data_IF_764795736649
#
_entry.id   IF_764795736649
#
_cell.length_a   1.000
_cell.length_b   1.000
_cell.length_c   1.000
_cell.angle_alpha   90.00
_cell.angle_beta   90.00
_cell.angle_gamma   90.00
#
_symmetry.space_group_name_H-M   'P 1'
#
loop_
_entity.id
_entity.type
_entity.pdbx_description
1 polymer ?
#
# COMPACT_ATOMS: atom_id res chain seq x y z
N UNK A 1 13.53 18.08 -14.18
CA UNK A 1 12.15 17.52 -14.55
C UNK A 1 12.19 18.65 -12.81
N UNK A 2 10.76 19.26 -12.83
CA UNK A 2 9.82 19.51 -11.72
C UNK A 2 10.28 18.51 -10.37
N UNK A 3 10.23 18.92 -9.18
CA UNK A 3 10.07 17.90 -8.62
C UNK A 3 9.10 17.24 -8.36
N UNK A 4 9.21 15.75 -8.05
CA UNK A 4 7.46 14.85 -7.96
C UNK A 4 6.89 16.13 -7.02
N UNK A 5 5.55 15.96 -7.05
CA UNK A 5 4.48 16.52 -6.20
C UNK A 5 3.55 15.68 -5.79
N UNK A 6 3.15 15.09 -4.72
CA UNK A 6 1.90 14.54 -4.40
C UNK A 6 0.79 15.38 -3.49
N UNK A 7 -0.49 15.38 -4.08
CA UNK A 7 -1.80 15.46 -3.04
C UNK A 7 -2.15 14.15 -2.39
N UNK A 8 -1.90 14.44 -0.89
CA UNK A 8 -2.32 13.40 0.01
C UNK A 8 -3.48 13.61 0.98
N UNK A 9 -4.31 12.49 0.11
CA UNK A 9 -5.99 12.96 1.23
C UNK A 9 -6.40 11.64 1.63
N UNK A 10 -6.07 11.99 3.31
CA UNK A 10 -5.63 11.15 4.29
C UNK A 10 -6.34 11.69 5.64
N UNK A 11 -6.23 11.28 6.53
CA UNK A 11 -6.33 11.18 7.95
C UNK A 11 -5.34 11.95 8.91
N UNK A 12 -5.66 12.63 9.51
CA UNK A 12 -4.63 13.49 10.18
C UNK A 12 -4.61 12.91 11.56
N UNK A 13 -3.83 12.77 12.40
CA UNK A 13 -3.77 12.58 14.15
C UNK A 13 -2.37 13.25 14.50
N UNK A 14 -2.05 13.98 15.75
CA UNK A 14 -1.74 14.52 16.52
C UNK A 14 -0.45 13.62 17.63
N UNK A 15 -0.86 12.74 17.60
CA UNK A 15 0.04 11.70 18.54
C UNK A 15 -0.52 10.65 18.02
N UNK A 16 1.13 9.42 17.43
CA UNK A 16 1.10 8.59 17.00
C UNK A 16 1.31 8.50 15.07
N UNK A 17 1.42 7.63 14.38
CA UNK A 17 1.72 7.33 12.88
C UNK A 17 1.01 6.47 12.28
N UNK A 18 -0.33 7.53 11.62
CA UNK A 18 -1.59 7.06 10.75
C UNK A 18 -1.95 8.46 9.95
N UNK A 19 -2.33 7.87 8.73
CA UNK A 19 -2.76 8.79 7.39
C UNK A 19 -1.54 9.85 7.09
N UNK A 20 -2.18 11.17 6.82
CA UNK A 20 -0.85 11.65 6.53
C UNK A 20 0.59 12.02 7.07
N UNK A 21 0.26 11.77 8.91
CA UNK A 21 1.33 11.50 9.38
C UNK A 21 2.70 10.88 8.95
N UNK A 22 1.80 9.39 9.13
CA UNK A 22 2.59 8.39 8.47
C UNK A 22 3.32 8.58 7.19
N UNK A 23 2.34 9.08 6.26
CA UNK A 23 2.78 9.35 4.27
C UNK A 23 3.60 10.31 3.94
N UNK A 24 3.54 11.65 5.06
CA UNK A 24 4.35 12.63 4.72
C UNK A 24 5.93 12.57 4.68
N UNK A 25 5.98 12.06 6.41
CA UNK A 25 7.62 11.88 6.12
C UNK A 25 8.31 11.10 5.02
N UNK A 26 8.15 10.11 4.94
CA UNK A 26 8.71 8.72 4.12
C UNK A 26 8.76 9.41 2.63
N UNK A 27 7.49 10.43 1.87
CA UNK A 27 7.35 11.27 1.03
C UNK A 27 8.43 12.26 0.47
N UNK A 28 8.87 12.80 2.03
CA UNK A 28 9.42 13.95 1.80
C UNK A 28 10.90 13.28 1.99
N UNK A 29 11.44 12.64 2.73
CA UNK A 29 12.51 12.44 2.70
C UNK A 29 12.56 11.29 0.95
N UNK A 30 11.74 10.56 0.47
CA UNK A 30 12.32 10.54 -0.80
C UNK A 30 12.01 11.48 -2.03
N UNK A 31 12.00 12.81 -1.73
CA UNK A 31 12.26 13.89 -2.68
C UNK A 31 11.19 14.30 -2.80
N UNK A 32 9.77 14.21 -2.48
CA UNK A 32 8.38 14.93 -2.81
C UNK A 32 8.40 15.58 -2.12
N UNK A 33 7.75 16.94 -3.09
CA UNK A 33 6.79 17.99 -2.27
C UNK A 33 5.61 17.24 -2.23
N UNK A 34 5.35 16.98 -0.81
CA UNK A 34 3.79 16.93 -0.20
C UNK A 34 2.89 17.82 0.37
N UNK A 35 1.94 18.15 -0.66
CA UNK A 35 0.61 18.87 -0.28
C UNK A 35 -0.38 18.05 0.64
N UNK A 36 -1.02 18.57 2.09
CA UNK A 36 -2.01 17.30 2.48
C UNK A 36 -3.16 17.83 2.55
N UNK A 37 -4.42 17.20 2.33
CA UNK A 37 -5.30 17.35 2.69
C UNK A 37 -5.90 16.55 3.74
N UNK A 38 -6.28 16.82 4.98
CA UNK A 38 -6.69 15.89 5.99
C UNK A 38 -7.93 16.39 6.12
N UNK A 39 -8.83 14.60 6.19
CA UNK A 39 -9.81 14.22 6.10
C UNK A 39 -10.50 14.24 7.79
N UNK A 40 -9.64 14.11 8.20
CA UNK A 40 -10.22 14.20 9.73
C UNK A 40 -8.67 15.08 10.56
N UNK A 41 -9.02 15.10 11.64
CA UNK A 41 -7.98 15.97 12.07
C UNK A 41 -8.68 15.30 14.04
N UNK A 42 -7.53 14.48 14.23
CA UNK A 42 -7.75 13.67 15.63
C UNK A 42 -6.90 14.07 16.49
N UNK A 43 -6.85 13.88 17.87
CA UNK A 43 -5.63 13.91 18.90
C UNK A 43 -5.11 13.19 18.74
N UNK A 44 -5.30 11.77 18.28
CA UNK A 44 -5.18 10.34 18.32
C UNK A 44 -5.83 9.61 17.56
N UNK A 45 -5.18 8.02 16.87
CA UNK A 45 -5.64 6.83 16.56
C UNK A 45 -6.42 6.20 17.03
N UNK A 46 -7.70 5.78 17.06
CA UNK A 46 -9.36 5.54 17.27
C UNK A 46 -8.53 4.02 18.02
N UNK A 47 -7.29 3.37 18.27
CA UNK A 47 -7.17 2.23 18.66
C UNK A 47 -6.65 2.43 20.58
N UNK A 48 -6.20 3.85 20.80
CA UNK A 48 -6.20 4.40 22.01
C UNK A 48 -7.72 4.49 22.84
N UNK A 49 -7.03 4.06 24.01
CA UNK A 49 -8.74 4.22 24.97
C UNK A 49 -10.13 5.50 24.99
N UNK A 50 -9.22 6.15 24.46
CA UNK A 50 -9.80 7.60 24.04
C UNK A 50 -9.20 8.39 22.62
N UNK A 51 -10.09 9.51 22.32
CA UNK A 51 -9.56 10.03 21.62
C UNK A 51 -10.65 10.95 21.58
N UNK A 52 -10.28 12.19 20.62
CA UNK A 52 -11.57 13.33 20.25
C UNK A 52 -10.34 14.00 18.48
N UNK A 53 -11.70 14.95 18.51
CA UNK A 53 -11.40 15.90 16.95
C UNK A 53 -12.46 16.02 16.15
N UNK A 54 -12.46 16.40 14.63
CA UNK A 54 -13.26 16.79 14.07
C UNK A 54 -12.83 16.05 12.69
N UNK A 55 -14.05 15.64 11.83
CA UNK A 55 -13.66 14.90 11.02
C UNK A 55 -14.29 16.11 9.85
N UNK A 56 -13.32 16.49 8.62
CA UNK A 56 -14.32 17.44 7.38
C UNK A 56 -14.77 16.58 6.57
N UNK A 57 -15.79 17.81 6.55
CA UNK A 57 -16.87 17.51 5.85
C UNK A 57 -16.71 17.45 4.16
N UNK A 58 -17.27 16.87 3.07
CA UNK A 58 -17.19 17.16 1.43
C UNK A 58 -17.36 18.37 1.32
N UNK A 59 -17.91 19.68 1.91
CA UNK A 59 -17.67 20.86 1.66
C UNK A 59 -16.46 21.50 2.09
N UNK A 60 -15.94 21.41 3.37
CA UNK A 60 -14.46 21.70 3.87
C UNK A 60 -13.48 21.07 2.44
N UNK A 61 -13.37 19.98 2.42
CA UNK A 61 -12.80 19.73 1.39
C UNK A 61 -12.64 20.37 -0.09
N UNK A 62 -13.96 20.75 -0.53
CA UNK A 62 -13.76 20.79 -2.07
C UNK A 62 -13.82 22.59 -1.34
N UNK A 63 -13.68 22.87 -0.64
CA UNK A 63 -13.70 24.61 -0.49
C UNK A 63 -12.09 25.12 -0.79
N UNK A 64 -11.16 23.48 0.43
CA UNK A 64 -9.56 23.79 0.26
C UNK A 64 -9.53 23.20 -1.63
N UNK A 65 -9.82 23.02 -1.88
CA UNK A 65 -9.55 22.43 -3.41
C UNK A 65 -9.69 23.21 -4.24
N UNK A 66 -10.50 24.09 -4.35
CA UNK A 66 -11.24 25.58 -4.92
C UNK A 66 -10.41 26.61 -4.46
N UNK A 67 -9.96 26.46 -3.31
CA UNK A 67 -8.54 27.59 -2.96
C UNK A 67 -7.01 27.20 -3.72
N UNK A 68 -6.95 25.94 -3.89
CA UNK A 68 -5.77 25.24 -4.92
C UNK A 68 -6.13 25.83 -5.83
N UNK A 69 -7.12 25.74 -6.88
CA UNK A 69 -7.68 26.11 -8.21
C UNK A 69 -7.71 27.19 -8.16
N UNK A 70 -7.81 28.26 -7.24
CA UNK A 70 -7.71 30.08 -7.43
C UNK A 70 -6.35 30.66 -7.31
N UNK A 71 -5.79 29.88 -7.03
CA UNK A 71 -3.81 29.79 -7.25
C UNK A 71 -3.34 29.14 -7.72
N UNK A 72 -3.89 28.40 -8.58
CA UNK A 72 -3.49 27.82 -9.90
C UNK A 72 -2.25 26.81 -9.36
N UNK A 73 -2.40 26.12 -8.05
CA UNK A 73 -1.77 25.01 -7.16
C UNK A 73 -2.25 23.55 -7.57
N UNK A 74 -2.90 23.75 -8.71
CA UNK A 74 -3.57 21.85 -8.86
C UNK A 74 -2.72 21.45 -9.78
N UNK A 75 -1.02 21.68 -9.96
CA UNK A 75 -0.27 20.75 -10.92
C UNK A 75 0.54 19.67 -9.91
N UNK A 76 -0.08 18.49 -9.67
CA UNK A 76 0.46 17.76 -9.07
C UNK A 76 0.81 16.36 -10.02
N UNK A 77 1.91 15.79 -10.10
CA UNK A 77 2.62 14.35 -10.64
C UNK A 77 1.63 13.45 -10.17
N UNK A 78 1.19 13.69 -8.93
CA UNK A 78 0.88 12.16 -8.18
C UNK A 78 -0.14 12.50 -7.34
N UNK A 79 -1.05 11.77 -6.62
CA UNK A 79 -2.17 11.54 -5.79
C UNK A 79 -2.02 10.14 -5.16
N UNK A 80 -2.77 10.63 -3.97
CA UNK A 80 -2.63 9.51 -2.90
C UNK A 80 -3.77 9.73 -2.02
N UNK A 81 -4.58 8.52 -1.86
CA UNK A 81 -6.01 8.75 -1.13
C UNK A 81 -6.03 7.60 0.21
N UNK A 82 -6.55 8.30 1.07
CA UNK A 82 -6.10 6.93 1.96
C UNK A 82 -7.51 6.90 3.54
N UNK A 83 -7.32 6.94 4.02
CA UNK A 83 -8.66 6.93 5.48
C UNK A 83 -9.51 8.18 4.66
N UNK A 84 -10.65 8.07 4.11
CA UNK A 84 -11.76 9.48 3.96
C UNK A 84 -12.54 9.52 4.99
N UNK A 85 -13.16 7.83 5.33
CA UNK A 85 -14.31 7.57 6.73
C UNK A 85 -15.51 8.20 6.27
N UNK A 86 -15.92 8.96 5.06
CA UNK A 86 -17.29 8.86 4.68
C UNK A 86 -17.93 9.03 3.35
N UNK A 87 -18.76 8.38 2.77
CA UNK A 87 -19.80 8.56 1.59
C UNK A 87 -19.39 9.78 1.07
N UNK A 88 -20.11 10.57 2.14
CA UNK A 88 -20.08 12.49 1.87
C UNK A 88 -18.83 12.56 1.40
N UNK A 89 -18.18 12.42 2.01
CA UNK A 89 -16.40 13.11 1.66
C UNK A 89 -15.45 12.09 0.28
N UNK A 90 -15.90 11.15 0.38
CA UNK A 90 -15.29 9.66 -0.89
C UNK A 90 -16.28 10.57 -2.19
N UNK A 91 -17.68 11.26 -2.12
CA UNK A 91 -18.35 11.85 -3.04
C UNK A 91 -17.18 12.96 -3.37
N UNK A 92 -16.85 13.72 -2.53
CA UNK A 92 -16.65 14.96 -2.60
C UNK A 92 -14.85 14.77 -3.32
N UNK A 93 -13.87 14.00 -2.28
CA UNK A 93 -12.53 13.46 -3.04
C UNK A 93 -12.88 12.92 -4.56
N UNK A 94 -14.19 12.17 -5.30
CA UNK A 94 -14.28 12.24 -6.16
C UNK A 94 -14.28 12.35 -7.44
N UNK A 95 -14.57 13.84 -7.34
CA UNK A 95 -15.34 15.11 -7.69
C UNK A 95 -13.54 15.66 -8.30
N UNK A 96 -13.36 15.60 -6.68
CA UNK A 96 -11.50 16.40 -7.01
C UNK A 96 -10.52 15.75 -7.97
N UNK A 97 -10.71 14.26 -7.77
CA UNK A 97 -10.17 13.27 -8.42
C UNK A 97 -10.28 13.71 -9.82
N UNK A 98 -11.27 13.52 -9.90
CA UNK A 98 -12.00 13.82 -11.87
C UNK A 98 -11.63 15.22 -12.28
N UNK A 99 -11.68 16.38 -12.00
CA UNK A 99 -10.62 17.63 -12.09
C UNK A 99 -9.27 17.46 -12.14
N UNK A 100 -8.60 16.88 -10.88
CA UNK A 100 -7.08 16.30 -11.39
C UNK A 100 -6.53 15.77 -12.08
N UNK A 101 -8.06 14.72 -13.14
CA UNK A 101 -7.36 14.02 -14.06
C UNK A 101 -7.82 15.31 -15.61
N UNK A 102 -8.63 16.25 -15.59
CA UNK A 102 -8.55 17.13 -16.56
C UNK A 102 -7.67 18.40 -16.47
N UNK A 103 -6.44 18.57 -15.65
CA UNK A 103 -5.28 19.29 -15.31
C UNK A 103 -4.05 18.66 -15.45
N UNK A 104 -3.63 17.07 -15.53
CA UNK A 104 -2.35 16.66 -15.13
C UNK A 104 -2.71 14.98 -15.35
N UNK A 105 -4.02 13.95 -15.14
CA UNK A 105 -3.60 12.97 -14.97
C UNK A 105 -2.70 12.48 -13.82
N UNK A 106 -2.64 13.20 -12.62
CA UNK A 106 -1.33 12.68 -11.65
C UNK A 106 -1.40 11.59 -11.63
N UNK A 107 -0.26 10.71 -11.43
CA UNK A 107 -0.40 9.06 -10.71
C UNK A 107 -0.70 8.67 -9.51
N UNK A 108 -2.54 8.51 -9.99
CA UNK A 108 -2.82 8.05 -8.91
C UNK A 108 -2.94 6.99 -8.13
N UNK A 109 -2.62 6.73 -6.76
CA UNK A 109 -2.73 5.78 -6.24
C UNK A 109 -3.75 5.66 -4.86
N UNK A 110 -4.48 4.74 -5.24
CA UNK A 110 -5.46 4.24 -4.06
C UNK A 110 -5.39 3.24 -3.26
N UNK A 111 -5.55 3.89 -2.23
CA UNK A 111 -5.58 2.72 -0.57
C UNK A 111 -6.78 3.10 -0.17
N UNK A 112 -7.54 1.35 -0.42
CA UNK A 112 -9.30 2.15 -0.29
C UNK A 112 -9.33 1.63 1.40
N UNK A 113 -9.15 2.28 2.02
CA UNK A 113 -8.84 2.28 3.46
C UNK A 113 -10.84 2.05 3.98
N UNK A 114 -11.13 0.95 4.05
CA UNK A 114 -12.36 0.48 4.90
C UNK A 114 -12.68 -0.32 5.87
N UNK A 115 -11.49 -1.13 6.14
CA UNK A 115 -11.38 -1.95 7.21
C UNK A 115 -10.39 -2.82 7.51
N UNK A 116 -10.08 -3.83 8.17
CA UNK A 116 -8.77 -4.87 8.84
C UNK A 116 -9.63 -5.90 9.50
N UNK A 117 -9.00 -6.81 9.35
CA UNK A 117 -9.31 -8.33 10.27
C UNK A 117 -10.69 -8.87 10.44
N UNK A 118 -11.22 -8.40 9.18
CA UNK A 118 -12.42 -8.69 8.24
C UNK A 118 -13.33 -7.97 9.09
N UNK A 119 -13.21 -6.71 9.52
CA UNK A 119 -13.96 -5.89 10.47
C UNK A 119 -14.09 -4.50 9.74
N UNK A 120 -14.73 -3.90 9.67
CA UNK A 120 -14.79 -2.28 9.01
C UNK A 120 -14.87 -1.41 9.73
N UNK A 121 -14.01 -0.50 9.28
CA UNK A 121 -14.04 1.09 10.11
C UNK A 121 -14.72 2.00 9.62
N UNK A 122 -15.45 1.57 8.61
CA UNK A 122 -16.42 2.62 7.93
C UNK A 122 -17.64 2.25 7.55
N UNK A 123 -18.88 3.12 7.66
CA UNK A 123 -20.30 2.61 6.58
C UNK A 123 -19.72 1.13 5.25
N UNK A 124 -20.87 0.56 5.09
CA UNK A 124 -20.92 -0.16 3.98
C UNK A 124 -20.87 0.73 2.25
N UNK A 125 -21.40 2.04 2.53
CA UNK A 125 -22.43 2.84 1.42
C UNK A 125 -21.16 3.89 1.14
N UNK A 126 -19.66 3.42 1.52
CA UNK A 126 -18.96 3.65 0.61
C UNK A 126 -17.83 2.88 -0.32
N UNK A 127 -18.64 1.54 -0.15
CA UNK A 127 -17.78 0.33 -1.01
C UNK A 127 -18.23 0.57 -2.66
N UNK A 128 -19.61 0.86 -3.09
CA UNK A 128 -19.91 1.26 -4.31
C UNK A 128 -19.34 2.47 -4.92
N UNK A 129 -18.63 3.48 -4.18
CA UNK A 129 -17.68 4.50 -4.46
C UNK A 129 -16.21 4.15 -4.62
N UNK A 130 -15.48 2.95 -3.86
CA UNK A 130 -14.45 3.05 -4.05
C UNK A 130 -14.59 2.20 -5.25
N UNK A 131 -15.60 1.15 -5.47
CA UNK A 131 -15.38 0.23 -6.88
C UNK A 131 -15.52 1.04 -7.93
N UNK A 132 -16.31 2.14 -7.56
CA UNK A 132 -16.23 3.48 -9.25
C UNK A 132 -14.68 4.07 -9.10
N UNK A 133 -14.32 4.29 -8.11
CA UNK A 133 -12.49 5.27 -8.22
C UNK A 133 -11.35 4.32 -9.12
N UNK A 134 -12.18 2.71 -9.04
CA UNK A 134 -10.98 1.70 -9.59
C UNK A 134 -10.76 2.40 -11.49
N UNK A 135 -11.88 3.00 -11.87
CA UNK A 135 -11.23 3.28 -13.17
C UNK A 135 -10.57 4.11 -12.92
N UNK A 136 -10.23 5.10 -12.08
CA UNK A 136 -8.99 6.39 -11.96
C UNK A 136 -7.99 6.15 -11.61
N UNK A 137 -7.58 4.97 -10.35
CA UNK A 137 -6.60 4.71 -10.41
C UNK A 137 -5.75 3.86 -10.90
N UNK A 138 -4.24 4.50 -10.96
CA UNK A 138 -3.12 3.67 -12.06
C UNK A 138 -2.55 3.15 -10.93
N UNK A 139 -2.64 2.73 -9.71
CA UNK A 139 -2.63 1.86 -8.78
C UNK A 139 -3.46 1.49 -7.62
N UNK A 140 -3.80 0.43 -7.33
CA UNK A 140 -4.08 0.60 -5.52
C UNK A 140 -3.64 -0.62 -4.87
N UNK A 141 -3.91 -0.48 -3.58
CA UNK A 141 -2.63 -0.96 -2.71
C UNK A 141 -4.07 -1.59 -1.34
N UNK A 142 -5.03 -2.40 -1.87
CA UNK A 142 -5.91 -2.90 -0.68
C UNK A 142 -5.28 -4.04 0.19
N UNK A 143 -5.54 -4.02 0.96
CA UNK A 143 -5.07 -5.31 2.07
C UNK A 143 -6.59 -6.45 1.76
N UNK A 144 -6.09 -7.78 2.02
CA UNK A 144 -6.67 -8.25 2.14
C UNK A 144 -8.38 -8.63 1.77
N UNK A 145 -8.76 -8.17 3.06
CA UNK A 145 -10.39 -7.71 3.55
C UNK A 145 -11.06 -6.86 2.66
N UNK A 146 -10.13 -6.10 2.11
CA UNK A 146 -10.12 -4.85 1.57
C UNK A 146 -10.46 -5.40 -0.79
N UNK A 147 -9.64 -6.40 -0.62
CA UNK A 147 -9.31 -6.93 -1.85
C UNK A 147 -10.96 -8.01 -1.85
N UNK A 148 -11.08 -8.55 -0.87
CA UNK A 148 -12.15 -9.86 -0.90
C UNK A 148 -13.58 -8.43 -1.32
N UNK A 149 -13.57 -7.25 -0.04
CA UNK A 149 -15.00 -6.06 -0.71
C UNK A 149 -15.24 -5.79 -2.43
N UNK A 150 -14.01 -5.63 -2.37
CA UNK A 150 -13.91 -4.60 -3.81
C UNK A 150 -14.14 -5.76 -4.57
N UNK A 151 -13.88 -6.98 -4.78
CA UNK A 151 -14.09 -7.68 -5.72
C UNK A 151 -15.19 -9.39 -5.50
N UNK A 152 -15.83 -8.68 -4.43
CA UNK A 152 -16.77 -9.64 -3.84
C UNK A 152 -16.44 -11.12 -4.12
N UNK A 153 -15.00 -11.16 -3.68
CA UNK A 153 -14.50 -12.75 -3.60
C UNK A 153 -13.48 -12.93 -2.59
N UNK A 154 -13.84 -14.27 -1.85
CA UNK A 154 -12.83 -14.57 -0.54
C UNK A 154 -11.83 -15.28 -1.33
N UNK A 155 -10.44 -14.69 -0.85
CA UNK A 155 -9.13 -15.45 -1.06
C UNK A 155 -9.01 -15.90 0.44
N UNK A 156 -8.76 -17.90 -0.60
CA UNK A 156 -8.30 -18.06 0.16
C UNK A 156 -7.22 -19.12 0.02
N UNK A 157 -6.68 -19.24 -1.36
CA UNK A 157 -5.55 -19.74 -2.02
C UNK A 157 -5.37 -19.21 -2.81
N UNK A 158 -4.02 -19.34 -3.84
CA UNK A 158 -3.34 -18.52 -5.17
C UNK A 158 -4.39 -18.45 -6.37
N UNK A 159 -5.43 -19.26 -6.32
CA UNK A 159 -5.56 -19.18 -7.36
C UNK A 159 -6.91 -18.01 -7.16
N UNK A 160 -7.70 -18.17 -6.12
CA UNK A 160 -8.59 -17.17 -5.78
C UNK A 160 -8.05 -15.68 -5.15
N UNK A 161 -6.59 -15.57 -5.50
CA UNK A 161 -6.05 -14.82 -5.13
C UNK A 161 -5.88 -13.74 -6.71
N UNK A 162 -5.48 -14.54 -7.87
CA UNK A 162 -5.56 -14.56 -8.78
C UNK A 162 -6.89 -13.61 -9.76
N UNK A 163 -7.75 -14.53 -9.40
CA UNK A 163 -9.14 -14.29 -9.81
C UNK A 163 -9.19 -12.66 -9.17
N UNK A 164 -9.08 -12.34 -7.70
CA UNK A 164 -9.21 -11.23 -7.36
C UNK A 164 -8.36 -10.19 -7.92
N UNK A 165 -7.35 -10.66 -8.32
CA UNK A 165 -6.28 -9.36 -9.43
C UNK A 165 -6.56 -9.23 -10.48
N UNK A 166 -7.10 -10.54 -11.17
CA UNK A 166 -8.35 -10.23 -12.73
C UNK A 166 -9.26 -9.23 -12.12
N UNK A 167 -9.81 -9.15 -11.06
CA UNK A 167 -11.35 -8.70 -11.21
C UNK A 167 -10.91 -6.96 -11.30
N UNK A 168 -10.21 -6.91 -10.23
CA UNK A 168 -9.40 -5.05 -10.67
C UNK A 168 -8.89 -4.46 -11.56
N UNK A 169 -7.87 -5.87 -12.27
CA UNK A 169 -7.29 -5.25 -13.66
C UNK A 169 -8.33 -5.35 -14.74
N UNK A 170 -9.75 -5.78 -14.22
CA UNK A 170 -10.92 -5.58 -15.20
C UNK A 170 -11.40 -4.29 -14.66
N UNK A 171 -11.45 -3.78 -13.55
CA UNK A 171 -11.74 -2.74 -13.39
C UNK A 171 -11.22 -1.33 -13.65
N UNK A 172 -10.21 -1.44 -14.32
CA UNK A 172 -9.19 -0.65 -15.20
C UNK A 172 -8.20 0.13 -14.48
N UNK A 173 -7.83 -0.65 -13.50
CA UNK A 173 -6.75 -0.47 -12.40
C UNK A 173 -5.28 -1.23 -13.30
N UNK A 174 -4.24 -0.62 -13.69
CA UNK A 174 -3.14 -0.97 -14.07
C UNK A 174 -2.29 -1.68 -13.13
N UNK A 175 -1.97 -1.09 -11.99
CA UNK A 175 -1.16 -1.64 -11.01
C UNK A 175 -1.59 -2.04 -9.69
N UNK A 176 -1.76 -3.49 -9.43
CA UNK A 176 -2.64 -4.07 -8.44
C UNK A 176 -1.15 -4.46 -7.08
N UNK A 177 -1.89 -3.87 -6.08
CA UNK A 177 -0.66 -4.24 -5.09
C UNK A 177 -1.61 -5.09 -3.77
N UNK A 178 -1.96 -5.95 -3.98
CA UNK A 178 -2.42 -6.98 -2.31
C UNK A 178 -1.45 -6.56 -1.06
N UNK A 179 -1.68 -5.21 -0.33
CA UNK A 179 -0.44 -5.59 0.63
C UNK A 179 -0.30 -6.36 1.69
N UNK A 180 -0.91 -6.81 2.05
CA UNK A 180 -0.93 -8.54 2.74
C UNK A 180 -2.12 -9.27 2.71
N UNK A 181 -1.43 -10.60 1.80
CA UNK A 181 -2.63 -11.81 2.22
C UNK A 181 -2.03 -12.72 2.72
N UNK A 182 -2.45 -13.83 3.39
CA UNK A 182 -2.60 -14.97 3.99
C UNK A 182 -2.99 -16.27 2.88
N UNK A 183 -1.35 -17.18 2.20
CA UNK A 183 -1.80 -18.17 1.54
C UNK A 183 -0.71 -18.98 2.11
N UNK A 184 -1.23 -20.39 1.89
CA UNK A 184 0.03 -21.61 2.36
C UNK A 184 1.17 -21.71 1.11
N UNK A 185 2.18 -21.53 2.00
CA UNK A 185 3.69 -21.74 1.92
C UNK A 185 3.19 -22.97 0.53
N UNK A 186 2.76 -24.22 0.71
CA UNK A 186 2.83 -24.72 -0.17
C UNK A 186 2.03 -24.80 -1.26
N UNK A 187 1.19 -23.94 -1.03
CA UNK A 187 0.35 -23.33 -2.60
C UNK A 187 0.75 -22.66 -3.63
N UNK A 188 1.17 -21.58 -3.22
CA UNK A 188 2.24 -20.83 -3.29
C UNK A 188 3.53 -21.44 -4.29
N UNK A 189 4.10 -22.45 -3.49
CA UNK A 189 5.13 -23.12 -3.71
C UNK A 189 4.99 -24.18 -5.31
N UNK A 190 3.40 -24.53 -5.11
CA UNK A 190 2.85 -25.26 -6.21
C UNK A 190 2.69 -24.60 -6.86
N UNK A 191 2.72 -23.18 -7.15
CA UNK A 191 2.69 -22.39 -8.62
C UNK A 191 3.43 -21.52 -9.18
N UNK A 192 4.66 -21.79 -8.91
CA UNK A 192 5.92 -21.39 -9.31
C UNK A 192 6.39 -22.65 -10.24
N UNK A 193 7.40 -21.76 -11.46
CA UNK A 193 8.50 -22.23 -12.06
C UNK A 193 9.35 -23.14 -11.68
N UNK A 194 10.01 -24.19 -11.78
CA UNK A 194 10.55 -25.43 -11.21
C UNK A 194 12.03 -25.13 -10.97
N UNK A 195 12.31 -23.80 -10.20
CA UNK A 195 13.84 -23.37 -10.08
C UNK A 195 14.24 -24.03 -8.67
N UNK A 196 13.14 -24.41 -7.80
CA UNK A 196 13.58 -25.07 -6.17
C UNK A 196 13.38 -24.11 -5.19
N UNK A 197 13.36 -22.58 -5.77
CA UNK A 197 13.67 -21.15 -5.11
C UNK A 197 11.82 -21.16 -4.57
N UNK A 198 11.61 -21.56 -3.17
CA UNK A 198 10.42 -20.98 -2.38
C UNK A 198 11.15 -19.19 -2.09
N UNK A 199 9.88 -18.79 -1.37
CA UNK A 199 10.13 -17.35 -0.74
C UNK A 199 10.61 -17.54 0.57
N UNK A 200 11.55 -17.43 1.00
CA UNK A 200 12.28 -17.74 2.32
C UNK A 200 11.19 -16.42 2.94
N UNK A 201 10.50 -16.99 3.72
CA UNK A 201 10.13 -15.94 4.94
C UNK A 201 10.86 -16.60 6.29
N UNK A 202 11.77 -16.00 5.90
CA UNK A 202 13.52 -16.30 6.86
C UNK A 202 13.10 -15.50 8.14
N UNK A 203 12.69 -15.67 9.10
CA UNK A 203 12.22 -15.11 10.61
C UNK A 203 11.03 -15.06 10.95
N UNK A 204 10.86 -16.40 11.63
CA UNK A 204 9.49 -16.72 12.45
C UNK A 204 10.10 -16.09 14.00
N UNK A 205 9.41 -15.65 14.57
CA UNK A 205 8.33 -16.18 16.27
C UNK A 205 7.79 -17.11 16.04
N UNK A 206 8.27 -18.36 16.10
CA UNK A 206 7.40 -19.11 16.15
C UNK A 206 6.24 -19.58 16.84
N UNK A 207 4.95 -19.47 16.31
CA UNK A 207 3.62 -19.72 16.82
C UNK A 207 3.84 -21.07 17.35
N UNK A 208 4.42 -21.89 18.54
CA UNK A 208 3.92 -23.05 19.33
C UNK A 208 2.97 -23.32 18.95
N UNK A 209 2.40 -24.40 17.76
CA UNK A 209 1.24 -25.19 17.63
C UNK A 209 -0.32 -24.04 17.36
N UNK A 210 -0.19 -23.98 16.17
CA UNK A 210 -1.79 -24.04 14.64
C UNK A 210 -1.40 -25.12 13.93
N UNK A 211 -1.93 -26.03 13.30
CA UNK A 211 -2.17 -27.20 12.25
C UNK A 211 -2.37 -26.05 10.85
N UNK A 212 -1.65 -26.37 9.61
CA UNK A 212 -1.67 -25.67 8.50
C UNK A 212 -1.01 -24.10 8.40
N UNK A 213 0.62 -24.07 8.54
CA UNK A 213 0.72 -22.59 8.48
C UNK A 213 0.98 -21.67 7.32
N UNK A 214 -0.51 -21.03 7.35
CA UNK A 214 -0.47 -19.98 6.44
C UNK A 214 0.58 -18.23 6.17
N UNK A 215 1.35 -18.48 5.51
CA UNK A 215 1.78 -17.10 5.55
C UNK A 215 1.57 -15.66 5.05
N UNK A 216 2.46 -14.92 4.97
CA UNK A 216 1.86 -13.23 4.51
C UNK A 216 2.75 -13.36 3.70
N UNK A 217 2.06 -12.42 2.38
CA UNK A 217 2.70 -12.49 1.34
C UNK A 217 2.14 -11.12 1.05
N UNK A 218 3.02 -10.28 0.38
CA UNK A 218 2.49 -8.87 -1.07
C UNK A 218 2.52 -9.42 -1.81
N UNK A 219 1.14 -9.59 -2.56
CA UNK A 219 1.04 -10.05 -4.46
C UNK A 219 0.99 -8.94 -4.90
N UNK A 220 1.67 -8.40 -5.92
CA UNK A 220 1.56 -7.52 -7.21
C UNK A 220 1.09 -7.48 -8.35
N UNK A 221 0.96 -7.28 -9.38
CA UNK A 221 0.87 -7.38 -10.42
C UNK A 221 0.70 -6.08 -11.47
N UNK A 222 1.00 -6.02 -12.68
CA UNK A 222 0.49 -4.78 -13.87
C UNK A 222 0.50 -5.37 -14.87
N UNK A 223 -1.09 -4.56 -15.34
CA UNK A 223 -1.73 -4.97 -16.73
C UNK A 223 -0.32 -4.88 -17.89
N UNK A 224 0.15 -5.76 -18.32
CA UNK A 224 1.08 -5.47 -20.06
C UNK A 224 -0.03 -4.79 -20.94
N UNK A 225 -0.76 -5.90 -21.33
CA UNK A 225 -1.70 -4.88 -22.47
C UNK A 225 -3.52 -5.80 -22.46
N UNK A 226 -4.43 -5.07 -23.26
CA UNK A 226 -5.86 -5.94 -23.09
C UNK A 226 -5.69 -6.99 -23.13
N UNK A 227 -4.79 -7.84 -23.51
CA UNK A 227 -5.00 -9.45 -24.37
C UNK A 227 -3.86 -10.28 -23.49
N UNK A 228 -3.11 -9.76 -22.53
CA UNK A 228 -2.00 -10.81 -21.96
C UNK A 228 -2.54 -10.96 -20.48
N UNK A 229 -2.15 -12.30 -19.80
CA UNK A 229 -2.30 -12.09 -18.33
C UNK A 229 -0.92 -11.47 -18.07
N UNK A 230 -1.37 -10.37 -16.94
CA UNK A 230 -0.66 -10.02 -16.11
C UNK A 230 0.94 -10.29 -15.33
N UNK A 231 1.52 -10.84 -15.37
CA UNK A 231 2.46 -10.97 -14.56
C UNK A 231 2.04 -11.01 -12.90
N UNK A 232 1.98 -11.98 -12.10
CA UNK A 232 2.13 -11.96 -10.39
C UNK A 232 3.16 -12.22 -9.85
N UNK A 233 3.54 -11.42 -9.40
CA UNK A 233 4.62 -11.79 -8.43
C UNK A 233 4.32 -11.33 -6.89
N UNK A 234 5.26 -12.89 -5.86
CA UNK A 234 4.48 -12.66 -4.42
C UNK A 234 5.81 -12.06 -3.80
N UNK A 235 6.10 -11.77 -2.74
CA UNK A 235 7.07 -11.31 -1.81
C UNK A 235 6.81 -11.23 -0.53
N UNK A 236 7.48 -12.53 0.14
CA UNK A 236 6.91 -13.17 1.22
C UNK A 236 7.66 -12.12 2.40
N UNK A 237 6.96 -11.84 3.74
CA UNK A 237 7.85 -11.37 5.16
C UNK A 237 7.72 -11.64 6.32
N UNK A 238 8.32 -11.76 7.13
CA UNK A 238 7.72 -12.41 8.71
C UNK A 238 6.99 -11.58 9.10
N UNK A 239 5.75 -12.51 9.77
CA UNK A 239 5.06 -11.95 10.33
C UNK A 239 5.44 -11.70 12.07
N UNK A 240 4.73 -10.38 12.72
CA UNK A 240 5.15 -10.46 13.97
C UNK A 240 3.51 -10.73 14.91
N UNK A 241 3.69 -11.57 16.12
CA UNK A 241 2.32 -11.48 16.88
C UNK A 241 2.54 -9.57 17.80
N UNK A 242 1.75 -9.06 17.29
CA UNK A 242 1.88 -7.69 17.83
C UNK A 242 0.84 -6.16 17.19
N UNK A 243 0.80 -5.44 18.14
CA UNK A 243 -0.20 -4.61 17.47
C UNK A 243 0.64 -3.16 16.37
N UNK A 244 -0.54 -3.39 15.62
CA UNK A 244 0.57 -2.11 14.64
C UNK A 244 -0.17 -1.10 13.68
N UNK A 245 -0.51 0.02 13.52
CA UNK A 245 -1.34 0.92 12.96
C UNK A 245 -0.45 2.04 12.36
N UNK A 246 -1.47 2.13 11.25
CA UNK A 246 -0.70 3.09 10.12
C UNK A 246 0.98 2.45 9.08
N UNK A 247 0.48 1.03 9.05
CA UNK A 247 1.23 0.19 8.15
C UNK A 247 0.96 0.05 6.49
N UNK A 248 -0.53 0.25 6.89
CA UNK A 248 -1.28 0.63 5.23
C UNK A 248 -1.11 1.69 4.85
N UNK A 249 -1.09 3.32 5.66
CA UNK A 249 -0.59 4.38 5.43
C UNK A 249 1.10 4.38 4.99
N UNK A 250 1.64 3.81 5.60
CA UNK A 250 3.23 3.75 5.27
C UNK A 250 3.45 3.54 3.65
N UNK A 251 3.24 2.19 3.60
CA UNK A 251 3.24 1.47 2.81
C UNK A 251 2.68 1.84 1.24
N UNK A 252 1.17 2.29 1.43
CA UNK A 252 1.19 3.48 -0.16
C UNK A 252 1.45 4.55 -0.61
N UNK A 253 2.27 5.42 0.61
CA UNK A 253 3.38 6.29 0.94
C UNK A 253 4.71 5.42 0.24
N UNK A 254 5.01 5.02 0.19
CA UNK A 254 6.16 4.20 0.20
C UNK A 254 6.15 3.76 -1.47
N UNK A 255 4.97 3.17 -1.66
CA UNK A 255 3.98 2.55 -3.07
C UNK A 255 4.58 3.73 -4.04
N UNK A 256 4.17 5.01 -3.99
CA UNK A 256 4.17 6.00 -4.45
C UNK A 256 5.65 6.64 -4.98
N UNK A 257 6.35 6.72 -3.67
CA UNK A 257 7.77 6.58 -3.76
C UNK A 257 8.85 5.73 -5.02
N UNK A 258 8.48 4.46 -4.44
CA UNK A 258 9.41 3.53 -5.17
C UNK A 258 8.80 3.09 -6.61
N UNK A 259 7.70 3.35 -6.73
CA UNK A 259 7.07 3.15 -8.15
C UNK A 259 7.88 4.29 -8.88
N UNK A 260 7.62 5.43 -8.63
CA UNK A 260 8.38 6.68 -8.96
C UNK A 260 9.83 6.40 -9.46
N UNK A 261 10.81 6.03 -8.62
CA UNK A 261 12.03 6.08 -8.61
C UNK A 261 12.19 4.79 -9.76
N UNK A 262 11.41 3.46 -9.67
CA UNK A 262 11.67 2.56 -10.51
C UNK A 262 11.62 2.71 -12.13
N UNK A 263 10.39 3.61 -12.04
CA UNK A 263 9.98 4.27 -13.23
C UNK A 263 10.47 5.18 -13.81
N UNK A 264 11.73 6.16 -13.24
CA UNK A 264 12.30 6.36 -13.74
C UNK A 264 13.85 5.69 -14.24
N UNK A 265 14.21 5.12 -13.11
CA UNK A 265 15.40 4.11 -13.61
C UNK A 265 14.82 3.43 -14.77
N UNK A 266 13.97 2.75 -14.90
CA UNK A 266 13.47 2.28 -16.22
C UNK A 266 13.65 2.89 -17.61
N UNK A 267 13.08 4.00 -17.74
CA UNK A 267 12.85 5.41 -18.52
C UNK A 267 14.66 5.74 -18.50
N UNK A 268 15.58 5.76 -17.73
CA UNK A 268 16.66 5.98 -17.84
C UNK A 268 17.76 5.38 -18.50
N UNK A 269 17.17 3.59 -18.17
CA UNK A 269 18.10 2.74 -19.07
C UNK A 269 17.70 2.38 -20.56
N UNK A 270 16.21 2.72 -20.85
CA UNK A 270 15.66 3.07 -22.24
C UNK A 270 16.48 3.86 -23.30
N UNK A 271 16.38 5.22 -22.52
CA UNK A 271 16.88 6.41 -23.16
C UNK A 271 18.70 5.69 -23.54
N UNK A 272 19.48 5.21 -22.48
CA UNK A 272 20.55 5.22 -22.60
C UNK A 272 20.69 4.10 -23.67
N UNK A 273 20.25 2.99 -23.86
CA UNK A 273 20.34 2.12 -24.80
C UNK A 273 19.53 2.32 -25.98
N UNK A 274 18.51 3.11 -26.00
CA UNK A 274 17.97 3.50 -27.71
C UNK A 274 19.98 4.58 -27.97
N UNK A 275 20.08 5.27 -26.88
CA UNK A 275 21.22 6.01 -27.69
C UNK A 275 22.59 5.32 -28.16
N UNK A 276 22.81 3.78 -27.36
CA UNK A 276 23.49 3.05 -27.67
C UNK A 276 23.57 2.01 -28.62
N UNK A 277 22.42 1.60 -28.86
CA UNK A 277 22.11 0.49 -29.49
C UNK A 277 21.13 1.18 -31.09
N UNK A 278 22.14 1.06 -31.99
CA UNK A 278 21.64 0.56 -33.52
C UNK A 278 21.86 -0.66 -33.91
N UNK A 279 21.90 -1.55 -32.75
CA UNK A 279 22.04 -2.68 -33.31
C UNK A 279 21.61 -3.83 -31.82
N UNK A 280 21.03 -5.35 -31.85
CA UNK A 280 20.34 -6.00 -30.84
C UNK A 280 19.65 -6.05 -30.03
N UNK A 281 18.30 -6.24 -30.12
CA UNK A 281 17.26 -6.47 -28.89
C UNK A 281 17.62 -7.66 -28.34
N UNK A 282 17.98 -7.72 -27.10
CA UNK A 282 18.11 -9.11 -26.28
C UNK A 282 16.90 -9.01 -25.08
N UNK A 283 16.50 -10.33 -25.30
CA UNK A 283 15.83 -10.95 -24.62
C UNK A 283 14.93 -10.85 -23.03
N UNK A 284 13.83 -10.49 -23.53
CA UNK A 284 12.86 -9.68 -21.93
C UNK A 284 12.48 -11.32 -21.08
N UNK A 285 13.70 -11.85 -21.03
CA UNK A 285 12.73 -13.67 -20.22
C UNK A 285 12.96 -13.84 -19.10
N UNK A 286 13.36 -12.82 -18.03
CA UNK A 286 13.79 -13.26 -17.20
C UNK A 286 14.03 -12.13 -15.45
N UNK A 287 13.34 -10.75 -15.89
CA UNK A 287 13.56 -9.63 -15.26
C UNK A 287 12.06 -9.94 -14.45
N UNK A 288 11.97 -9.16 -12.91
CA UNK A 288 11.07 -8.97 -12.30
C UNK A 288 10.45 -7.37 -12.76
N UNK A 289 9.25 -7.78 -12.98
CA UNK A 289 8.31 -6.14 -13.01
C UNK A 289 8.75 -4.82 -12.39
N UNK A 290 8.89 -3.18 -12.74
CA UNK A 290 9.06 -2.13 -12.55
C UNK A 290 8.16 -2.08 -11.10
N UNK A 291 6.82 -2.80 -10.96
CA UNK A 291 5.76 -2.83 -10.17
C UNK A 291 6.71 -3.46 -8.54
N UNK A 292 7.30 -5.19 -9.16
CA UNK A 292 7.90 -5.95 -8.23
C UNK A 292 9.37 -4.72 -7.72
N UNK A 293 10.07 -4.99 -8.46
CA UNK A 293 11.01 -4.01 -7.84
C UNK A 293 10.55 -3.13 -6.75
N UNK A 294 9.47 -2.16 -7.31
CA UNK A 294 8.97 -1.13 -6.22
C UNK A 294 8.38 -1.99 -5.01
N UNK A 295 7.69 -3.11 -5.24
CA UNK A 295 7.07 -3.80 -3.96
C UNK A 295 8.31 -4.33 -2.90
N UNK A 296 9.57 -4.90 -3.47
CA UNK A 296 10.51 -4.79 -3.12
C UNK A 296 11.05 -3.94 -2.05
N UNK A 297 11.32 -3.24 -2.64
CA UNK A 297 12.12 -1.86 -1.51
C UNK A 297 10.72 -1.75 -0.41
N UNK A 298 9.68 -1.46 -0.59
CA UNK A 298 8.82 -1.49 0.22
C UNK A 298 8.48 -2.20 1.30
N UNK A 299 8.47 -3.56 0.87
CA UNK A 299 8.07 -4.14 1.55
C UNK A 299 9.79 -5.13 2.75
N UNK A 300 10.69 -4.80 2.09
CA UNK A 300 12.00 -4.22 2.64
C UNK A 300 12.39 -3.07 3.90
N UNK A 301 11.52 -2.03 3.47
CA UNK A 301 11.30 -0.82 4.61
C UNK A 301 10.48 -1.60 5.53
N UNK A 302 9.38 -2.11 5.37
CA UNK A 302 8.55 -2.14 6.12
C UNK A 302 8.84 -3.44 7.07
N UNK A 303 9.85 -4.46 6.80
CA UNK A 303 10.53 -5.28 7.39
C UNK A 303 11.00 -4.86 8.66
N UNK A 304 11.54 -3.73 8.16
CA UNK A 304 12.87 -2.89 9.13
C UNK A 304 11.88 -2.06 9.98
N UNK A 305 10.87 -1.63 9.74
CA UNK A 305 10.06 -0.86 10.52
C UNK A 305 9.13 -1.35 11.85
N UNK A 306 8.62 -2.63 10.99
CA UNK A 306 7.51 -3.85 11.74
C UNK A 306 8.67 -4.33 12.50
N UNK A 307 9.76 -4.31 12.83
CA UNK A 307 11.03 -5.15 13.23
C UNK A 307 11.20 -4.41 14.17
N UNK A 308 11.57 -3.01 14.06
CA UNK A 308 12.18 -2.15 14.99
C UNK A 308 10.54 -1.24 16.04
N UNK A 309 9.63 -1.35 15.58
CA UNK A 309 8.10 -1.26 15.84
C UNK A 309 8.23 -2.74 17.36
N UNK A 310 8.20 -3.76 16.71
CA UNK A 310 7.59 -4.85 17.47
C UNK A 310 8.51 -5.32 18.58
N UNK A 311 10.16 -4.69 18.44
CA UNK A 311 11.46 -4.94 19.46
C UNK A 311 10.85 -3.53 20.08
N UNK A 312 10.28 -2.49 20.24
CA UNK A 312 9.57 -1.88 21.06
C UNK A 312 8.82 -2.21 21.76
N UNK A 313 7.91 -3.44 21.43
CA UNK A 313 6.84 -3.67 22.28
C UNK A 313 7.30 -4.64 22.98
N UNK A 314 8.48 -5.01 23.41
CA UNK A 314 9.27 -6.37 23.76
C UNK A 314 8.53 -6.18 25.89
N UNK A 315 8.34 -6.78 26.36
CA UNK A 315 7.98 -7.19 27.53
C UNK A 315 6.82 -6.40 27.96
N UNK A 316 5.94 -6.42 27.17
CA UNK A 316 4.59 -6.14 27.02
C UNK A 316 3.52 -7.15 26.27
N UNK A 317 2.33 -7.58 26.98
CA UNK A 317 1.50 -8.42 26.72
C UNK A 317 0.65 -7.79 25.98
N UNK A 318 0.47 -8.22 24.51
CA UNK A 318 -0.24 -7.42 23.05
C UNK A 318 -0.88 -8.08 22.04
N UNK A 319 -0.53 -9.87 23.12
CA UNK A 319 -0.78 -11.01 22.26
C UNK A 319 -2.32 -10.87 22.05
N UNK A 320 -3.08 -10.93 20.58
CA UNK A 320 -3.96 -11.74 20.46
C UNK A 320 -5.50 -11.17 20.83
N UNK A 321 -6.43 -10.54 20.13
CA UNK A 321 -7.55 -10.39 20.50
C UNK A 321 -8.01 -9.02 21.81
N UNK A 322 -6.97 -8.52 21.94
CA UNK A 322 -6.77 -7.69 23.68
C UNK A 322 -7.85 -7.06 22.94
N UNK A 323 -8.88 -6.82 24.36
CA UNK A 323 -10.34 -6.37 24.42
C UNK A 323 -9.37 -4.71 23.98
N UNK A 324 -9.60 -3.84 23.24
CA UNK A 324 -9.29 -2.35 22.94
C UNK A 324 -9.43 -1.90 24.46
N UNK A 325 -10.67 -1.92 24.62
CA UNK A 325 -10.84 -1.40 26.21
C UNK A 325 -10.24 -1.34 27.49
N UNK A 326 -9.22 -3.07 27.09
CA UNK A 326 -8.72 -2.91 28.15
C UNK A 326 -6.80 -2.37 28.23
N UNK A 327 -6.47 -2.05 27.16
CA UNK A 327 -5.52 -1.43 26.94
C UNK A 327 -4.69 -0.46 27.13
N UNK A 328 -3.75 0.09 27.96
CA UNK A 328 -3.90 1.00 28.95
C UNK A 328 -2.89 2.70 27.28
N UNK A 329 -3.14 3.32 27.56
CA UNK A 329 -2.38 4.11 26.49
C UNK A 329 -1.56 4.31 26.14
N UNK A 330 -0.59 3.99 27.70
CA UNK A 330 1.30 3.98 27.57
C UNK A 330 1.61 2.21 26.96
N UNK A 331 0.22 1.44 26.58
CA UNK A 331 0.93 0.26 25.85
C UNK A 331 1.08 0.58 24.40
N UNK A 332 -0.31 1.16 23.97
CA UNK A 332 -0.89 1.42 22.46
C UNK A 332 0.28 2.64 22.42
N UNK A 333 0.53 3.27 22.98
CA UNK A 333 2.03 4.71 22.34
C UNK A 333 3.12 3.60 22.26
N UNK A 334 3.26 2.34 22.96
CA UNK A 334 4.80 1.53 22.15
C UNK A 334 4.32 0.58 21.45
N UNK A 335 3.48 0.40 20.63
CA UNK A 335 3.52 -0.26 19.80
C UNK A 335 2.88 0.95 18.14
N UNK A 336 2.89 1.79 18.35
CA UNK A 336 2.60 3.42 17.45
C UNK A 336 4.32 2.76 16.67
N UNK A 337 4.47 3.06 14.99
CA UNK A 337 5.36 2.45 14.68
C UNK A 337 6.49 3.59 14.28
N UNK A 338 7.87 3.12 14.70
CA UNK A 338 8.95 3.45 14.89
C UNK A 338 9.69 4.15 13.94
N UNK A 339 9.02 4.81 12.64
CA UNK A 339 9.58 5.85 11.35
C UNK A 339 10.20 6.29 11.58
N UNK A 340 10.24 7.32 12.79
CA UNK A 340 11.71 8.60 12.30
C UNK A 340 12.48 7.33 12.53
N UNK A 341 13.14 6.37 13.51
CA UNK A 341 14.05 5.79 13.99
C UNK A 341 14.43 4.56 12.72
N UNK A 342 13.53 4.64 11.67
CA UNK A 342 14.02 3.62 10.67
C UNK A 342 14.05 5.06 9.33
N UNK A 343 14.80 5.90 9.28
CA UNK A 343 14.69 6.89 8.63
C UNK A 343 15.61 5.95 7.49
N UNK A 344 16.60 5.88 7.79
CA UNK A 344 17.47 5.02 7.08
C UNK A 344 16.94 3.92 6.44
N UNK A 345 16.51 3.25 6.68
CA UNK A 345 15.97 1.82 5.81
C UNK A 345 14.84 2.32 4.60
N UNK A 346 14.19 3.60 5.41
CA UNK A 346 13.28 4.45 4.35
C UNK A 346 14.13 5.21 3.44
N UNK A 347 15.34 5.82 3.62
CA UNK A 347 15.85 6.06 2.10
C UNK A 347 16.73 4.93 1.39
N UNK A 348 17.29 3.77 2.21
CA UNK A 348 18.07 2.91 1.84
C UNK A 348 17.80 1.16 2.28
N UNK A 349 16.79 0.93 2.13
CA UNK A 349 16.41 -0.41 2.30
C UNK A 349 17.40 -1.59 2.18
N UNK A 350 17.54 -2.18 3.24
CA UNK A 350 18.12 -3.98 2.80
C UNK A 350 16.89 -4.89 2.35
N UNK A 351 17.72 -5.18 1.13
CA UNK A 351 16.88 -6.13 0.54
C UNK A 351 17.13 -7.35 1.17
N UNK A 352 18.51 -7.75 1.72
CA UNK A 352 18.57 -8.78 2.07
C UNK A 352 17.67 -9.89 2.63
N UNK A 353 17.41 -11.24 1.54
CA UNK A 353 16.59 -12.20 2.15
C UNK A 353 15.10 -11.78 2.03
N UNK A 354 14.54 -11.12 0.95
CA UNK A 354 13.50 -10.48 0.39
C UNK A 354 13.45 -10.67 -0.82
N UNK A 355 12.38 -11.69 -1.51
CA UNK A 355 12.78 -11.65 -2.86
C UNK A 355 10.83 -11.62 -3.08
N UNK A 356 10.89 -11.42 -4.32
CA UNK A 356 9.88 -11.16 -5.22
C UNK A 356 9.93 -12.30 -6.19
N UNK A 357 9.10 -13.52 -6.56
CA UNK A 357 8.72 -14.53 -7.00
C UNK A 357 7.63 -14.44 -8.14
N UNK A 358 7.82 -15.27 -9.19
CA UNK A 358 7.00 -14.94 -10.43
C UNK A 358 5.70 -16.11 -10.10
N UNK A 359 4.64 -16.11 -9.78
CA UNK A 359 3.53 -16.88 -9.35
C UNK A 359 2.99 -17.11 -11.14
N UNK A 360 2.47 -18.62 -11.92
CA UNK A 360 1.88 -18.44 -12.54
C UNK A 360 0.77 -19.64 -12.62
N UNK A 361 0.02 -19.35 -13.29
CA UNK A 361 -0.80 -20.20 -13.92
C UNK A 361 -0.94 -21.51 -14.32
N UNK A 362 -0.90 -22.64 -13.61
CA UNK A 362 -0.55 -24.07 -14.42
C UNK A 362 -1.94 -23.83 -15.22
N UNK A 363 -1.55 -24.44 -16.51
CA UNK A 363 -2.34 -24.50 -17.85
C UNK A 363 -3.21 -25.66 -17.19
#
# INVERSE_FOLDING_TARGET
MSNPRVLSIQSHIVSGYCGNKAATFPLQLLGFDVDVMNTVSFSNHTGYPSWTGEKATGEQLTKLYEGLQTNELVEYTHLLTGYIGSAQNLKAVTDIIKDLRLHGDPFFVLDPVMGDNGQLYVLPDVIPLYRELLKYAKAVTPNQFEAEILTDKKISDVKSCLEAIEILHNSGVENVVITSVSLSPNDVSAHFLNDGSTPTVNGTPQRENTSEESSMYCVCSSKRDQNSYSRVFAIGFPTYDGYFTGTGDLFSALLVARLDEATRVEKEKSDIHAFESQTEETGAGNQISTLAKACLKVVSTMKAVVLRTYLAQKGINVGGQVDKKQVSAAVVKRCELRLIQSKKDIEHPNEEGVQAIEIKMKQ
#
